data_IF_384062844843
#
_entry.id   IF_384062844843
#
_cell.length_a   1.000
_cell.length_b   1.000
_cell.length_c   1.000
_cell.angle_alpha   90.00
_cell.angle_beta   90.00
_cell.angle_gamma   90.00
#
_symmetry.space_group_name_H-M   'P 1'
#
loop_
_entity.id
_entity.type
_entity.pdbx_description
1 polymer ?
#
# COMPACT_ATOMS: atom_id res chain seq x y z
N UNK A 1 6.12 -2.46 11.36
CA UNK A 1 6.16 -3.21 10.35
C UNK A 1 4.79 -3.13 8.97
N UNK A 2 5.12 -2.81 8.35
CA UNK A 2 4.20 -1.99 6.88
C UNK A 2 3.46 -3.35 6.39
N UNK A 3 2.41 -3.49 6.53
CA UNK A 3 1.46 -4.87 5.66
C UNK A 3 0.50 -3.70 4.75
N UNK A 4 0.69 -4.56 3.64
CA UNK A 4 0.01 -4.36 2.16
C UNK A 4 -1.35 -5.43 2.32
N UNK A 5 -2.38 -5.07 2.12
CA UNK A 5 -3.26 -6.04 2.06
C UNK A 5 -4.60 -5.25 0.90
N UNK A 6 -4.85 -6.49 0.32
CA UNK A 6 -6.21 -6.62 -0.29
C UNK A 6 -7.54 -6.46 0.81
N UNK A 7 -8.42 -5.35 0.49
CA UNK A 7 -9.16 -5.31 1.45
C UNK A 7 -10.44 -5.98 0.88
N UNK A 8 -10.56 -6.49 -0.59
CA UNK A 8 -11.98 -7.11 -1.38
C UNK A 8 -11.68 -8.60 -1.33
N UNK A 9 -10.71 -9.13 -0.85
CA UNK A 9 -10.29 -10.42 -0.89
C UNK A 9 -10.75 -10.97 0.68
N UNK A 10 -11.64 -9.87 1.71
CA UNK A 10 -12.29 -10.02 2.68
C UNK A 10 -11.14 -11.09 3.81
N UNK A 11 -10.36 -11.66 3.66
CA UNK A 11 -9.48 -12.08 4.56
C UNK A 11 -8.71 -13.54 4.16
N UNK A 12 -9.84 -14.25 3.28
CA UNK A 12 -9.53 -15.02 2.35
C UNK A 12 -7.88 -15.13 1.88
N UNK A 13 -7.69 -16.53 1.48
CA UNK A 13 -5.96 -16.63 0.58
C UNK A 13 -5.93 -15.32 -0.53
N UNK A 14 -4.85 -14.41 -0.14
CA UNK A 14 -4.80 -13.49 -1.39
C UNK A 14 -4.60 -11.78 -0.86
N UNK A 15 -5.18 -12.23 0.84
CA UNK A 15 -5.54 -11.35 1.05
C UNK A 15 -4.73 -10.11 1.78
N UNK A 16 -3.05 -10.73 2.15
CA UNK A 16 -1.75 -10.01 2.24
C UNK A 16 -1.23 -9.81 0.95
N UNK A 17 -0.38 -8.99 0.62
CA UNK A 17 -0.07 -9.25 -0.51
C UNK A 17 1.39 -8.78 -0.31
N UNK A 18 1.57 -8.12 0.66
CA UNK A 18 3.18 -7.64 1.22
C UNK A 18 3.23 -7.25 2.57
N UNK A 19 4.24 -8.03 3.39
CA UNK A 19 4.69 -7.71 4.50
C UNK A 19 6.24 -7.07 4.53
N UNK A 20 6.39 -6.01 5.44
CA UNK A 20 7.79 -5.37 5.22
C UNK A 20 8.66 -4.80 6.52
N UNK A 21 9.03 -5.57 7.04
CA UNK A 21 9.71 -4.90 8.03
C UNK A 21 10.50 -3.18 8.49
N UNK A 22 9.33 -2.20 8.92
CA UNK A 22 9.70 -0.89 9.19
C UNK A 22 9.12 -0.12 8.40
N UNK A 23 9.23 1.02 8.53
CA UNK A 23 8.08 2.07 7.89
C UNK A 23 9.26 3.13 6.85
N UNK A 24 10.38 3.16 6.65
CA UNK A 24 11.00 4.01 5.69
C UNK A 24 10.63 3.39 4.41
N UNK A 25 10.64 4.66 3.51
CA UNK A 25 9.56 5.18 2.63
C UNK A 25 10.71 4.18 1.58
N UNK A 26 12.02 4.61 1.29
CA UNK A 26 12.74 3.83 0.41
C UNK A 26 12.57 2.20 0.35
N UNK A 27 12.70 1.85 1.70
CA UNK A 27 12.78 0.41 1.48
C UNK A 27 10.90 -0.12 0.91
N UNK A 28 10.09 0.18 1.71
CA UNK A 28 8.70 -0.18 1.33
C UNK A 28 8.91 0.10 -0.17
N UNK A 29 9.17 1.36 -0.67
CA UNK A 29 8.50 1.51 -1.98
C UNK A 29 9.50 0.44 -2.63
N UNK A 30 10.43 0.05 -2.70
CA UNK A 30 11.30 -0.50 -3.19
C UNK A 30 10.76 -1.73 -3.46
N UNK A 31 10.05 -2.61 -2.28
CA UNK A 31 9.19 -3.66 -2.49
C UNK A 31 8.00 -3.84 -3.10
N UNK A 32 7.30 -2.84 -3.05
CA UNK A 32 6.10 -2.67 -3.62
C UNK A 32 6.29 -1.94 -5.19
N UNK A 33 7.39 -1.29 -5.32
CA UNK A 33 7.70 -1.23 -6.99
C UNK A 33 8.12 -2.17 -7.59
N UNK A 34 8.19 -3.57 -7.02
CA UNK A 34 8.47 -4.98 -7.87
C UNK A 34 7.12 -5.40 -8.59
N UNK A 35 6.14 -4.69 -8.12
CA UNK A 35 4.73 -4.79 -8.83
C UNK A 35 4.29 -4.72 -9.48
N UNK A 36 3.94 -4.85 -10.94
CA UNK A 36 4.09 -4.27 -12.27
C UNK A 36 3.13 -3.41 -12.00
N UNK A 37 3.38 -2.28 -12.94
CA UNK A 37 2.86 -0.91 -13.34
C UNK A 37 1.35 -1.25 -13.24
N UNK A 38 1.06 -2.32 -14.46
CA UNK A 38 -0.54 -2.59 -14.55
C UNK A 38 -0.84 -2.99 -13.33
N UNK A 39 -0.57 -3.83 -12.10
CA UNK A 39 -1.32 -3.90 -11.08
C UNK A 39 -1.45 -2.72 -10.15
N UNK A 40 -0.65 -1.99 -10.01
CA UNK A 40 -0.33 -0.45 -9.34
C UNK A 40 -0.98 0.13 -9.90
N UNK A 41 -1.47 0.65 -10.83
CA UNK A 41 -2.63 1.44 -11.58
C UNK A 41 -4.23 0.62 -11.50
N UNK A 42 -4.71 -0.42 -11.40
CA UNK A 42 -5.41 -0.49 -11.06
C UNK A 42 -5.75 -0.91 -9.49
N UNK A 43 -5.20 0.08 -8.44
CA UNK A 43 -5.91 0.13 -7.29
C UNK A 43 -6.36 1.65 -7.18
N UNK A 44 -7.63 1.37 -6.57
CA UNK A 44 -8.64 2.27 -6.83
C UNK A 44 -8.46 3.64 -5.50
N UNK A 45 -8.29 2.97 -4.34
CA UNK A 45 -8.50 3.67 -3.12
C UNK A 45 -7.40 2.75 -2.26
N UNK A 46 -6.54 3.40 -1.52
CA UNK A 46 -5.82 3.28 -0.42
C UNK A 46 -6.54 3.99 0.77
N UNK A 47 -6.11 3.15 1.74
CA UNK A 47 -6.65 3.15 3.42
C UNK A 47 -5.14 3.27 4.13
N UNK A 48 -4.75 4.76 4.65
CA UNK A 48 -3.61 4.33 5.42
C UNK A 48 -3.61 5.02 6.89
N UNK A 49 -2.83 4.53 7.61
CA UNK A 49 -2.67 5.99 8.94
C UNK A 49 -2.12 6.87 8.65
N UNK A 50 -2.27 7.97 9.75
CA UNK A 50 -1.87 9.07 10.11
C UNK A 50 -0.78 9.43 9.52
N UNK A 51 0.31 8.46 9.92
CA UNK A 51 1.68 8.71 9.74
C UNK A 51 2.12 9.33 8.32
N UNK A 52 3.36 10.20 7.79
CA UNK A 52 3.41 11.31 6.68
C UNK A 52 4.38 10.50 5.60
N UNK A 53 5.01 8.89 6.61
CA UNK A 53 5.91 8.47 5.64
C UNK A 53 4.94 7.52 4.97
N UNK A 54 3.47 6.66 5.15
CA UNK A 54 2.82 6.40 4.36
C UNK A 54 1.90 6.51 3.19
N UNK A 55 1.89 8.61 3.16
CA UNK A 55 1.32 8.86 2.32
C UNK A 55 2.31 9.17 1.25
N UNK A 56 2.97 9.11 1.75
CA UNK A 56 4.50 9.37 0.96
C UNK A 56 5.05 8.11 0.08
N UNK A 57 4.74 7.32 0.68
CA UNK A 57 4.66 5.75 -0.27
C UNK A 57 3.34 5.53 -0.61
N UNK A 58 2.56 5.86 -0.48
CA UNK A 58 0.92 5.57 -1.14
C UNK A 58 1.00 6.20 -2.85
N UNK A 59 1.59 7.61 -2.58
CA UNK A 59 1.33 8.09 -3.67
C UNK A 59 2.20 7.90 -4.75
N UNK A 60 3.60 7.49 -4.49
CA UNK A 60 4.63 7.31 -5.31
C UNK A 60 4.81 5.62 -5.55
N UNK A 61 3.61 4.70 -4.70
CA UNK A 61 3.60 3.31 -5.50
C UNK A 61 2.53 3.48 -6.46
N UNK A 62 1.43 4.31 -6.24
CA UNK A 62 -0.24 3.92 -6.38
C UNK A 62 -0.40 5.23 -6.69
N UNK A 63 0.00 6.15 -7.65
CA UNK A 63 -0.54 7.25 -8.50
C UNK A 63 -2.07 7.01 -8.82
N UNK A 64 -2.60 6.42 -9.36
CA UNK A 64 -3.90 6.13 -9.62
C UNK A 64 -4.47 6.28 -8.28
N UNK A 65 -4.39 5.86 -7.09
CA UNK A 65 -5.13 5.65 -6.13
C UNK A 65 -5.73 6.60 -5.46
N UNK A 66 -7.11 7.12 -4.99
CA UNK A 66 -7.90 7.83 -3.89
C UNK A 66 -6.85 7.35 -2.79
N UNK A 67 -5.93 8.36 -1.94
CA UNK A 67 -5.65 8.20 -0.68
C UNK A 67 -6.75 8.58 0.28
N UNK A 68 -6.83 7.73 1.61
CA UNK A 68 -8.21 7.92 2.29
C UNK A 68 -7.33 7.80 3.46
N UNK A 69 -7.61 8.60 5.06
CA UNK A 69 -6.68 8.74 6.21
C UNK A 69 -7.60 7.48 6.83
N UNK A 70 -7.21 6.75 7.50
CA UNK A 70 -7.82 6.01 8.58
C UNK A 70 -7.84 6.94 9.88
N UNK A 71 -9.33 6.88 10.24
CA UNK A 71 -9.06 8.25 11.69
C UNK A 71 -9.82 7.19 12.70
N UNK A 72 -9.86 5.40 13.04
CA UNK A 72 -10.31 4.79 13.66
C UNK A 72 -9.27 4.32 14.52
#
# INVERSE_FOLDING_TARGET
>A
YTILINKEAKGRKGTIIAMIKGTSVEKVSQVILKLSRRRRFQVREITLDMAPNMARIARLCFPAAKLVIDRF
#
